data_IF_935392176848
#
_entry.id   IF_935392176848
#
_cell.length_a   1.000
_cell.length_b   1.000
_cell.length_c   1.000
_cell.angle_alpha   90.00
_cell.angle_beta   90.00
_cell.angle_gamma   90.00
#
_symmetry.space_group_name_H-M   'P 1'
#
loop_
_entity.id
_entity.type
_entity.pdbx_description
1 polymer ?
#
# COMPACT_ATOMS: atom_id res chain seq x y z
N UNK A 1 -34.31 -5.70 -1.94
CA UNK A 1 -33.13 -6.22 -3.31
C UNK A 1 -32.40 -7.24 -1.97
N UNK A 2 -31.98 -8.41 -2.17
CA UNK A 2 -31.39 -9.06 -0.61
C UNK A 2 -29.93 -8.63 -0.64
N UNK A 3 -29.28 -8.18 -0.27
CA UNK A 3 -27.64 -7.66 0.29
C UNK A 3 -27.34 -8.86 0.77
N UNK A 4 -26.70 -9.33 -0.72
CA UNK A 4 -25.50 -10.63 -0.69
C UNK A 4 -24.40 -10.35 0.32
N UNK A 5 -24.25 -11.04 1.56
CA UNK A 5 -22.94 -10.96 2.38
C UNK A 5 -21.78 -11.76 1.19
N UNK A 6 -20.50 -10.84 1.40
CA UNK A 6 -19.44 -11.19 0.36
C UNK A 6 -18.49 -11.40 1.28
N UNK A 7 -18.12 -12.72 0.72
CA UNK A 7 -16.88 -13.21 1.54
C UNK A 7 -15.55 -12.63 1.94
N UNK A 8 -14.90 -12.35 3.54
CA UNK A 8 -13.91 -11.36 3.65
C UNK A 8 -12.55 -11.58 2.46
N UNK A 9 -12.00 -10.06 2.46
CA UNK A 9 -11.18 -9.92 1.28
C UNK A 9 -9.87 -10.36 1.57
N UNK A 10 -9.68 -10.79 2.91
CA UNK A 10 -7.94 -11.26 3.70
C UNK A 10 -8.47 -12.24 4.23
N UNK A 11 -7.79 -13.81 4.12
CA UNK A 11 -7.92 -14.52 5.05
C UNK A 11 -7.98 -14.65 6.27
N UNK A 12 -7.13 -13.41 7.38
CA UNK A 12 -7.15 -13.13 8.40
C UNK A 12 -8.58 -12.69 9.11
N UNK A 13 -9.26 -11.93 8.31
CA UNK A 13 -10.48 -11.34 8.30
C UNK A 13 -11.84 -12.88 8.45
N UNK A 14 -11.76 -13.66 7.35
CA UNK A 14 -11.98 -14.93 7.33
C UNK A 14 -12.35 -16.10 8.55
N UNK A 15 -10.76 -16.19 9.14
CA UNK A 15 -10.70 -17.09 10.15
C UNK A 15 -11.66 -16.23 11.33
N UNK A 16 -11.50 -14.86 11.31
CA UNK A 16 -11.88 -14.21 12.56
C UNK A 16 -13.84 -14.52 11.88
N UNK A 17 -13.73 -14.29 11.13
CA UNK A 17 -15.49 -14.58 10.76
C UNK A 17 -15.98 -15.45 11.25
N UNK A 18 -14.96 -17.01 10.89
CA UNK A 18 -15.37 -18.57 11.18
C UNK A 18 -15.42 -18.55 12.67
N UNK A 19 -14.26 -18.04 13.33
CA UNK A 19 -14.12 -18.42 14.79
C UNK A 19 -15.57 -17.57 15.72
N UNK A 20 -16.02 -16.56 14.79
CA UNK A 20 -17.25 -15.69 15.21
C UNK A 20 -18.55 -16.46 15.20
N UNK A 21 -18.51 -17.01 14.05
CA UNK A 21 -20.10 -18.18 13.93
C UNK A 21 -19.97 -18.96 14.53
N UNK A 22 -18.52 -19.72 14.56
CA UNK A 22 -19.10 -21.03 15.26
C UNK A 22 -18.99 -20.93 16.73
N UNK A 23 -18.26 -19.94 16.80
CA UNK A 23 -18.06 -19.59 18.79
C UNK A 23 -19.69 -19.62 19.51
N UNK A 24 -20.74 -18.84 17.99
CA UNK A 24 -22.44 -18.89 18.33
C UNK A 24 -22.82 -20.19 18.37
N UNK A 25 -22.67 -20.70 17.01
CA UNK A 25 -23.44 -22.01 16.79
C UNK A 25 -22.76 -22.96 17.64
N UNK A 26 -22.00 -23.05 18.45
CA UNK A 26 -21.52 -24.19 18.87
C UNK A 26 -21.93 -23.76 20.76
N UNK A 27 -22.46 -22.25 21.04
CA UNK A 27 -22.58 -21.90 22.15
C UNK A 27 -21.53 -22.16 23.09
N UNK A 28 -20.21 -21.38 22.11
CA UNK A 28 -18.80 -21.75 22.84
C UNK A 28 -18.15 -20.36 22.57
N UNK A 29 -18.68 -19.14 22.85
CA UNK A 29 -18.07 -17.87 22.15
C UNK A 29 -16.62 -17.33 23.02
N UNK A 30 -16.57 -18.04 24.14
CA UNK A 30 -15.38 -17.62 25.39
C UNK A 30 -14.55 -18.69 25.48
N UNK A 31 -14.49 -19.61 24.68
CA UNK A 31 -13.70 -20.72 24.97
C UNK A 31 -13.21 -21.08 23.54
N UNK A 32 -13.75 -21.05 22.13
CA UNK A 32 -13.43 -21.21 21.01
C UNK A 32 -11.63 -20.15 20.29
N UNK A 33 -11.15 -20.57 19.72
CA UNK A 33 -9.37 -19.72 20.16
C UNK A 33 -9.21 -20.10 18.33
N UNK A 34 -8.18 -18.84 17.90
CA UNK A 34 -7.76 -19.25 16.58
C UNK A 34 -6.47 -19.99 17.25
N UNK A 35 -5.69 -20.91 16.42
CA UNK A 35 -4.66 -21.22 16.72
C UNK A 35 -3.68 -21.01 16.34
N UNK A 36 -2.37 -20.87 17.32
CA UNK A 36 -1.18 -20.19 16.66
C UNK A 36 -1.09 -18.48 16.40
N UNK A 37 0.33 -18.49 15.94
CA UNK A 37 0.59 -17.29 14.72
C UNK A 37 1.05 -18.11 13.68
N UNK A 38 1.26 -17.10 12.77
CA UNK A 38 1.87 -17.47 11.88
C UNK A 38 3.35 -18.04 11.18
N UNK A 39 3.58 -19.03 11.08
CA UNK A 39 4.76 -19.80 11.01
C UNK A 39 4.87 -20.66 12.37
N UNK A 40 4.23 -20.88 12.74
CA UNK A 40 4.08 -22.03 13.70
C UNK A 40 3.23 -23.34 13.25
N UNK A 41 3.90 -24.47 14.12
CA UNK A 41 3.07 -25.76 13.58
C UNK A 41 1.51 -25.80 14.33
N UNK A 42 0.37 -25.57 13.39
CA UNK A 42 -0.39 -25.19 13.99
C UNK A 42 -1.26 -27.06 14.27
N UNK A 43 -0.92 -27.47 13.37
CA UNK A 43 -1.68 -29.49 13.07
C UNK A 43 -2.80 -28.81 11.70
N UNK A 44 -2.34 -28.33 10.90
CA UNK A 44 -4.15 -27.85 9.73
C UNK A 44 -5.08 -27.59 10.73
N UNK A 45 -5.03 -26.54 11.72
CA UNK A 45 -6.52 -25.95 12.40
C UNK A 45 -5.90 -24.51 12.82
N UNK A 46 -6.86 -23.59 12.33
CA UNK A 46 -7.05 -22.34 11.68
C UNK A 46 -7.46 -22.32 13.67
N UNK A 47 -8.52 -22.53 13.70
CA UNK A 47 -9.84 -22.59 14.67
C UNK A 47 -10.07 -23.69 15.31
N UNK A 48 -9.80 -23.64 16.85
CA UNK A 48 -10.36 -24.86 17.76
C UNK A 48 -11.47 -24.22 18.71
N UNK A 49 -12.69 -25.19 19.41
CA UNK A 49 -13.09 -24.87 20.07
C UNK A 49 -13.42 -26.55 20.81
N UNK A 50 -14.15 -26.51 22.03
CA UNK A 50 -15.27 -27.25 22.54
C UNK A 50 -16.72 -26.84 22.25
N UNK A 51 -17.54 -27.74 21.55
CA UNK A 51 -19.12 -27.28 21.02
C UNK A 51 -19.89 -27.25 23.33
N UNK A 52 -20.80 -26.38 23.13
CA UNK A 52 -21.61 -26.91 24.64
C UNK A 52 -21.92 -27.90 25.06
N UNK A 53 -21.57 -29.15 25.58
CA UNK A 53 -21.67 -30.36 26.11
C UNK A 53 -21.21 -31.54 25.62
N UNK A 54 -19.86 -30.64 24.71
CA UNK A 54 -18.44 -31.81 24.39
C UNK A 54 -17.57 -31.70 25.10
N UNK A 55 -16.85 -32.87 25.50
CA UNK A 55 -15.82 -32.93 25.92
C UNK A 55 -14.76 -32.96 24.97
N UNK A 56 -14.62 -33.08 23.83
CA UNK A 56 -13.91 -33.45 23.21
C UNK A 56 -13.56 -32.25 21.95
N UNK A 57 -12.45 -31.70 21.35
CA UNK A 57 -12.33 -30.85 20.51
C UNK A 57 -12.52 -30.55 19.02
N UNK A 58 -13.36 -29.82 18.59
CA UNK A 58 -13.56 -29.23 17.69
C UNK A 58 -12.76 -28.11 16.30
N UNK A 59 -11.96 -28.68 15.33
CA UNK A 59 -11.04 -27.91 14.61
C UNK A 59 -11.74 -27.46 13.13
N UNK A 60 -11.53 -26.03 12.79
CA UNK A 60 -11.46 -26.09 11.29
C UNK A 60 -10.81 -25.44 10.44
N UNK A 61 -10.68 -25.46 9.93
CA UNK A 61 -9.64 -25.14 8.63
C UNK A 61 -10.28 -24.51 7.80
N UNK A 62 -9.76 -22.90 7.98
CA UNK A 62 -10.26 -21.90 7.16
C UNK A 62 -9.68 -22.47 5.61
N UNK A 63 -10.12 -22.13 4.10
CA UNK A 63 -9.49 -21.76 3.46
C UNK A 63 -9.78 -20.52 2.66
N UNK A 64 -9.32 -19.15 2.39
CA UNK A 64 -10.07 -17.98 1.78
C UNK A 64 -9.18 -18.68 0.78
N UNK A 65 -10.15 -18.34 -0.48
CA UNK A 65 -9.87 -18.10 -1.64
C UNK A 65 -10.48 -17.04 -2.45
N UNK A 66 -9.10 -16.10 -2.72
CA UNK A 66 -9.69 -14.62 -2.66
C UNK A 66 -10.84 -15.19 -4.13
N UNK A 67 -11.48 -13.71 -4.01
CA UNK A 67 -12.43 -13.52 -5.25
C UNK A 67 -12.24 -13.74 -6.99
N UNK A 68 -11.07 -13.97 -6.84
CA UNK A 68 -10.73 -14.07 -8.21
C UNK A 68 -11.14 -15.48 -8.73
N UNK A 69 -11.81 -15.59 -10.08
CA UNK A 69 -12.53 -16.33 -10.79
C UNK A 69 -11.07 -17.93 -10.90
N UNK A 70 -11.94 -19.27 -10.63
CA UNK A 70 -11.04 -20.04 -10.23
C UNK A 70 -10.08 -20.60 -9.43
N UNK A 71 -10.27 -19.98 -7.93
CA UNK A 71 -9.41 -20.82 -7.12
C UNK A 71 -10.05 -21.90 -6.53
N UNK A 72 -10.00 -23.17 -7.04
CA UNK A 72 -11.16 -24.23 -6.48
C UNK A 72 -9.85 -24.53 -4.92
N UNK A 73 -11.01 -25.58 -4.15
CA UNK A 73 -10.32 -26.33 -3.10
C UNK A 73 -9.94 -27.54 -3.86
N UNK A 74 -9.36 -28.34 -3.55
CA UNK A 74 -8.52 -29.41 -4.70
C UNK A 74 -8.05 -30.34 -3.42
N UNK A 75 -8.68 -31.57 -4.24
CA UNK A 75 -8.30 -32.76 -2.92
C UNK A 75 -6.74 -33.26 -2.34
N UNK A 76 -5.80 -32.74 -3.18
CA UNK A 76 -4.39 -32.93 -2.95
C UNK A 76 -4.43 -31.53 -1.53
N UNK A 77 -4.90 -30.71 -0.94
CA UNK A 77 -4.76 -29.72 -0.45
C UNK A 77 -5.85 -30.41 0.61
N UNK A 78 -7.27 -31.33 0.32
CA UNK A 78 -7.62 -31.76 1.04
C UNK A 78 -7.07 -32.72 2.20
N UNK A 79 -6.26 -33.63 2.08
CA UNK A 79 -5.67 -34.92 1.75
C UNK A 79 -4.62 -34.12 2.68
N UNK A 80 -3.72 -33.63 2.74
CA UNK A 80 -2.82 -33.28 3.54
C UNK A 80 -2.91 -32.07 4.83
N UNK A 81 -4.19 -31.13 4.89
CA UNK A 81 -4.87 -30.96 5.86
C UNK A 81 -5.59 -31.95 6.84
N UNK A 82 -5.77 -32.91 6.07
CA UNK A 82 -6.56 -34.50 6.78
C UNK A 82 -5.33 -35.11 7.53
N UNK A 83 -4.41 -34.91 6.82
CA UNK A 83 -3.32 -35.61 7.76
C UNK A 83 -2.57 -34.41 8.67
N UNK A 84 -2.12 -33.75 8.64
CA UNK A 84 -1.83 -32.59 9.30
C UNK A 84 -3.15 -32.65 11.12
N UNK A 85 -3.85 -32.57 10.42
CA UNK A 85 -5.43 -32.60 11.53
C UNK A 85 -5.18 -33.81 12.69
N UNK A 86 -5.05 -34.79 11.80
CA UNK A 86 -4.42 -35.62 12.47
C UNK A 86 -3.67 -35.64 13.60
N UNK A 87 -2.62 -35.03 13.68
CA UNK A 87 -1.93 -34.60 14.72
C UNK A 87 -2.41 -33.82 15.40
N UNK A 88 -3.21 -33.12 15.39
CA UNK A 88 -3.73 -32.06 16.66
C UNK A 88 -4.37 -32.47 17.88
N UNK A 89 -3.20 -32.22 18.67
CA UNK A 89 -3.29 -33.04 20.00
C UNK A 89 -4.53 -31.52 21.08
N UNK A 90 -5.10 -32.20 22.00
CA UNK A 90 -5.65 -33.74 22.07
C UNK A 90 -6.28 -33.79 20.90
N UNK A 91 -6.99 -34.85 20.50
CA UNK A 91 -7.49 -35.58 19.39
C UNK A 91 -9.13 -34.89 19.01
N UNK A 92 -8.88 -34.54 17.79
CA UNK A 92 -10.30 -33.84 17.27
C UNK A 92 -11.25 -34.82 17.45
N UNK A 93 -12.43 -34.23 18.17
CA UNK A 93 -14.01 -35.47 17.08
C UNK A 93 -14.17 -35.00 15.87
N UNK A 94 -14.36 -33.68 15.66
CA UNK A 94 -14.85 -33.22 13.87
C UNK A 94 -13.37 -32.24 13.42
N UNK A 95 -13.29 -32.40 12.34
CA UNK A 95 -12.43 -31.63 11.74
C UNK A 95 -13.74 -30.62 10.62
N UNK A 96 -13.96 -29.65 10.28
CA UNK A 96 -14.74 -28.70 9.51
C UNK A 96 -13.48 -27.87 8.55
N UNK A 97 -13.66 -28.29 7.03
CA UNK A 97 -13.19 -27.17 6.15
C UNK A 97 -14.52 -26.35 6.18
N UNK A 98 -13.75 -24.95 6.06
CA UNK A 98 -14.54 -23.82 5.82
C UNK A 98 -13.92 -23.15 4.66
N UNK A 99 -14.68 -22.73 3.78
CA UNK A 99 -13.93 -21.92 2.61
C UNK A 99 -14.80 -21.08 1.71
N UNK A 100 -14.55 -19.52 0.99
CA UNK A 100 -14.54 -18.48 0.67
C UNK A 100 -15.14 -19.61 -0.93
N UNK A 101 -14.70 -20.45 -1.31
CA UNK A 101 -15.08 -20.96 -2.38
C UNK A 101 -16.53 -21.26 -2.85
N UNK A 102 -16.82 -21.44 -3.42
CA UNK A 102 -18.28 -21.78 -4.04
C UNK A 102 -18.57 -23.59 -4.24
N UNK A 103 -19.28 -23.79 -3.88
CA UNK A 103 -19.81 -25.54 -3.87
C UNK A 103 -19.25 -25.72 -5.35
N UNK A 104 -18.71 -27.11 -4.99
CA UNK A 104 -18.18 -28.08 -5.92
C UNK A 104 -18.68 -29.85 -5.54
N UNK A 105 -19.36 -30.04 -6.39
CA UNK A 105 -20.17 -31.40 -6.85
C UNK A 105 -18.79 -32.25 -6.03
N UNK A 106 -18.07 -32.44 -6.75
CA UNK A 106 -16.59 -33.09 -6.95
C UNK A 106 -15.86 -32.93 -5.48
N UNK A 107 -15.93 -31.85 -4.92
CA UNK A 107 -15.41 -31.61 -3.65
C UNK A 107 -16.23 -31.89 -2.70
N UNK A 108 -17.62 -31.70 -2.68
CA UNK A 108 -18.38 -32.44 -1.88
C UNK A 108 -18.24 -34.00 -1.88
N UNK A 109 -18.72 -34.58 -2.57
CA UNK A 109 -18.08 -36.00 -3.03
C UNK A 109 -16.95 -36.55 -2.62
N UNK A 110 -15.99 -36.37 -2.16
CA UNK A 110 -14.46 -36.47 -2.21
C UNK A 110 -14.71 -36.36 -0.39
N UNK A 111 -15.06 -35.34 0.52
CA UNK A 111 -15.03 -35.15 1.83
C UNK A 111 -16.24 -35.87 2.14
N UNK A 112 -16.94 -36.36 1.76
CA UNK A 112 -17.88 -37.36 2.25
C UNK A 112 -17.27 -38.76 1.88
N UNK A 113 -16.80 -39.18 0.90
CA UNK A 113 -15.44 -40.28 0.60
C UNK A 113 -14.72 -40.35 1.68
N UNK A 114 -13.98 -39.36 2.41
CA UNK A 114 -12.51 -39.42 3.05
C UNK A 114 -13.21 -39.28 4.91
N UNK A 115 -14.52 -38.97 4.94
CA UNK A 115 -15.42 -38.68 6.25
C UNK A 115 -15.50 -40.53 6.59
N UNK A 116 -16.35 -40.61 5.79
CA UNK A 116 -16.40 -42.66 5.76
C UNK A 116 -15.08 -43.11 5.64
N UNK A 117 -14.15 -42.68 5.30
CA UNK A 117 -12.66 -43.46 5.64
C UNK A 117 -12.17 -43.12 7.07
N UNK A 118 -12.53 -41.95 7.54
CA UNK A 118 -12.01 -41.60 8.67
C UNK A 118 -12.74 -41.87 10.05
N UNK A 119 -14.23 -42.41 9.91
CA UNK A 119 -15.27 -42.97 10.73
C UNK A 119 -14.67 -44.35 11.08
N UNK A 120 -14.43 -44.72 9.76
CA UNK A 120 -14.11 -46.59 9.65
C UNK A 120 -12.26 -46.54 10.59
N UNK A 121 -11.50 -45.65 10.77
CA UNK A 121 -10.69 -45.68 11.25
C UNK A 121 -10.84 -45.35 12.62
N UNK A 122 -12.17 -44.79 13.39
CA UNK A 122 -12.08 -44.39 14.22
C UNK A 122 -11.36 -43.00 14.79
N UNK A 123 -11.27 -41.90 13.79
CA UNK A 123 -10.68 -40.65 14.00
C UNK A 123 -12.14 -40.05 13.81
N UNK A 124 -11.58 -38.53 13.61
CA UNK A 124 -12.62 -37.74 13.78
C UNK A 124 -13.50 -37.56 12.12
N UNK A 125 -14.39 -37.00 12.47
CA UNK A 125 -15.34 -36.72 11.35
C UNK A 125 -14.81 -35.33 10.59
N UNK A 126 -15.28 -35.52 9.41
CA UNK A 126 -15.45 -34.28 8.73
C UNK A 126 -16.18 -33.48 8.09
N UNK A 127 -16.37 -32.32 7.82
CA UNK A 127 -17.50 -31.86 7.57
C UNK A 127 -16.80 -30.63 6.77
N UNK A 128 -17.56 -30.08 5.55
CA UNK A 128 -16.96 -28.96 4.60
C UNK A 128 -18.58 -27.77 4.42
N UNK A 129 -18.20 -26.51 5.09
CA UNK A 129 -19.39 -25.84 4.34
C UNK A 129 -18.48 -24.23 3.38
N UNK A 130 -19.42 -24.50 2.10
CA UNK A 130 -18.73 -23.78 0.85
C UNK A 130 -19.16 -22.16 1.65
N UNK A 131 -18.67 -21.06 0.80
CA UNK A 131 -19.28 -20.01 0.99
C UNK A 131 -20.61 -19.64 1.04
N UNK A 132 -21.09 -20.49 -0.06
CA UNK A 132 -23.23 -20.48 0.14
C UNK A 132 -23.40 -21.00 1.54
N UNK A 133 -23.09 -22.14 2.44
CA UNK A 133 -23.31 -22.62 3.55
C UNK A 133 -23.51 -21.76 4.59
N UNK A 134 -21.96 -21.46 4.60
CA UNK A 134 -21.71 -20.04 5.71
C UNK A 134 -22.31 -18.99 5.63
N UNK A 135 -22.81 -18.54 4.52
CA UNK A 135 -23.65 -17.33 4.27
C UNK A 135 -25.41 -17.36 4.95
N UNK A 136 -25.72 -18.66 4.88
CA UNK A 136 -26.83 -19.36 5.39
C UNK A 136 -26.48 -19.24 6.64
N UNK A 137 -25.41 -19.98 7.36
CA UNK A 137 -25.26 -19.58 8.85
C UNK A 137 -25.18 -18.61 9.03
N UNK A 138 -24.22 -17.41 8.84
CA UNK A 138 -24.10 -15.84 9.05
C UNK A 138 -25.86 -14.98 9.10
N UNK A 139 -26.76 -15.70 8.30
CA UNK A 139 -27.64 -15.02 8.10
C UNK A 139 -28.79 -15.52 9.38
N UNK A 140 -28.83 -16.68 9.50
CA UNK A 140 -29.04 -17.32 10.78
C UNK A 140 -28.86 -17.13 12.12
N UNK A 141 -27.22 -16.76 12.58
CA UNK A 141 -27.10 -16.55 13.70
C UNK A 141 -27.01 -15.21 13.53
N UNK A 142 -28.09 -14.30 14.33
CA UNK A 142 -28.03 -13.01 14.80
C UNK A 142 -26.48 -12.15 15.64
N UNK A 143 -26.24 -12.61 16.20
CA UNK A 143 -24.59 -11.91 16.76
C UNK A 143 -23.64 -11.91 16.00
N UNK A 144 -23.78 -12.79 15.08
CA UNK A 144 -22.51 -12.95 14.42
C UNK A 144 -22.93 -12.12 12.83
N UNK A 145 -24.56 -12.07 12.61
CA UNK A 145 -24.34 -11.18 11.44
C UNK A 145 -24.37 -10.26 11.92
N UNK A 146 -24.95 -9.49 12.99
CA UNK A 146 -25.00 -8.36 13.25
C UNK A 146 -23.04 -7.75 13.42
N UNK A 147 -22.51 -8.88 13.89
CA UNK A 147 -21.03 -8.40 14.13
C UNK A 147 -20.68 -8.35 12.50
N UNK A 148 -21.07 -9.30 11.87
CA UNK A 148 -20.01 -9.25 10.50
C UNK A 148 -20.98 -7.66 9.74
N UNK A 149 -22.10 -7.39 9.79
CA UNK A 149 -22.77 -6.21 9.31
C UNK A 149 -22.39 -4.91 9.92
N UNK A 150 -21.92 -5.06 10.89
CA UNK A 150 -21.60 -3.95 12.24
C UNK A 150 -20.11 -3.38 11.54
N UNK A 151 -19.21 -4.79 11.29
CA UNK A 151 -17.43 -4.40 10.56
C UNK A 151 -17.70 -4.05 9.52
N UNK A 152 -18.93 -4.83 8.59
CA UNK A 152 -18.48 -4.18 6.93
C UNK A 152 -19.47 -2.20 7.02
N UNK A 153 -19.70 -2.59 7.83
CA UNK A 153 -20.65 -1.29 8.05
C UNK A 153 -20.24 0.01 8.40
N UNK A 154 -18.78 -0.37 9.40
CA UNK A 154 -18.02 0.31 9.91
C UNK A 154 -16.63 0.53 8.60
N UNK A 155 -16.41 -0.23 8.19
CA UNK A 155 -15.62 -0.06 6.71
C UNK A 155 -16.38 0.90 5.82
N UNK A 156 -17.39 0.63 5.25
CA UNK A 156 -18.56 1.03 4.62
C UNK A 156 -18.79 2.63 4.80
N UNK A 157 -18.83 2.58 6.56
CA UNK A 157 -19.49 4.20 6.81
C UNK A 157 -17.96 4.91 6.33
N UNK A 158 -16.98 4.73 7.01
CA UNK A 158 -15.47 5.26 6.92
C UNK A 158 -14.37 4.79 6.12
N UNK A 159 -14.43 5.01 5.25
CA UNK A 159 -13.61 4.92 3.11
C UNK A 159 -12.97 6.00 2.52
N UNK A 160 -12.09 5.96 2.43
CA UNK A 160 -11.37 7.43 1.07
C UNK A 160 -10.56 6.31 0.25
N UNK A 161 -10.73 6.65 -0.83
CA UNK A 161 -9.51 6.72 -1.86
C UNK A 161 -8.79 7.79 -2.08
N UNK A 162 -7.23 7.41 -1.98
CA UNK A 162 -5.94 7.91 -2.16
C UNK A 162 -5.44 7.99 -3.39
N UNK A 163 -5.08 8.76 -4.41
CA UNK A 163 -4.46 8.43 -5.84
C UNK A 163 -3.62 9.64 -5.92
N UNK A 164 -2.85 9.19 -6.32
CA UNK A 164 -1.70 10.41 -7.16
C UNK A 164 -1.34 10.20 -8.72
N UNK A 165 -1.47 11.10 -9.39
CA UNK A 165 -1.67 11.52 -10.93
C UNK A 165 -0.32 12.50 -11.21
N UNK A 166 0.28 11.74 -11.87
CA UNK A 166 1.60 12.11 -12.22
C UNK A 166 1.71 13.35 -13.37
N UNK A 167 0.54 12.82 -14.36
CA UNK A 167 0.42 13.88 -15.38
C UNK A 167 0.88 12.89 -16.60
N UNK A 168 1.15 11.59 -16.91
CA UNK A 168 1.90 10.49 -17.14
C UNK A 168 0.97 9.84 -17.53
N UNK A 169 0.46 8.86 -18.65
CA UNK A 169 -0.20 7.47 -18.89
C UNK A 169 -0.03 6.73 -18.51
N UNK A 170 1.24 6.34 -18.11
CA UNK A 170 1.78 4.78 -17.30
C UNK A 170 1.85 5.15 -15.35
N UNK A 171 1.99 6.30 -15.43
CA UNK A 171 1.96 6.93 -13.61
C UNK A 171 3.02 6.58 -13.14
N UNK A 172 4.30 7.00 -14.04
CA UNK A 172 5.50 6.85 -13.71
C UNK A 172 5.96 8.74 -13.51
N UNK A 173 6.48 9.18 -12.47
CA UNK A 173 7.18 10.32 -12.89
C UNK A 173 8.77 10.24 -13.39
N UNK A 174 8.77 11.40 -14.80
CA UNK A 174 10.18 11.47 -15.76
C UNK A 174 10.99 12.40 -15.43
N UNK A 175 11.92 12.64 -14.29
CA UNK A 175 12.62 14.06 -13.80
C UNK A 175 13.67 13.71 -14.82
N UNK A 176 13.93 15.32 -15.26
CA UNK A 176 14.77 15.67 -16.04
C UNK A 176 16.25 16.30 -15.45
N UNK A 177 17.36 15.24 -15.77
CA UNK A 177 18.73 15.30 -15.03
C UNK A 177 19.75 16.10 -15.93
N UNK A 178 20.78 16.96 -15.86
CA UNK A 178 21.86 17.01 -16.69
C UNK A 178 22.98 16.25 -16.06
N UNK A 179 23.21 14.95 -17.12
CA UNK A 179 24.90 14.47 -17.17
C UNK A 179 25.95 14.93 -18.02
N UNK A 180 26.70 15.58 -16.78
CA UNK A 180 27.77 16.17 -17.30
C UNK A 180 28.81 14.83 -17.69
N UNK A 181 29.73 15.07 -18.85
CA UNK A 181 31.02 14.26 -18.87
C UNK A 181 32.08 14.81 -19.19
N UNK A 182 32.63 15.27 -17.98
CA UNK A 182 34.09 15.96 -18.90
C UNK A 182 35.11 15.38 -18.77
N UNK A 183 35.71 15.54 -19.88
CA UNK A 183 36.89 14.98 -20.78
C UNK A 183 37.99 15.90 -20.64
N UNK A 184 38.69 15.00 -19.52
CA UNK A 184 40.62 15.36 -19.49
C UNK A 184 41.20 15.32 -20.53
N UNK A 185 42.16 16.43 -21.30
CA UNK A 185 43.39 15.78 -22.38
C UNK A 185 44.20 16.66 -22.25
N UNK A 186 45.20 16.31 -22.37
CA UNK A 186 46.93 17.18 -22.71
C UNK A 186 46.62 18.41 -23.73
N UNK A 187 47.56 19.13 -23.22
CA UNK A 187 47.61 20.45 -24.36
C UNK A 187 48.31 19.86 -25.57
N UNK A 188 48.32 20.28 -26.45
CA UNK A 188 49.38 20.19 -27.06
C UNK A 188 50.36 21.12 -27.31
N UNK A 189 51.73 21.02 -27.39
CA UNK A 189 52.51 21.70 -26.91
C UNK A 189 52.58 22.91 -27.35
N UNK A 190 52.25 24.60 -27.29
CA UNK A 190 51.94 25.68 -27.12
C UNK A 190 53.17 26.79 -26.80
N UNK A 191 54.04 27.70 -27.85
CA UNK A 191 54.62 28.64 -27.12
C UNK A 191 53.93 29.68 -26.18
N UNK A 192 54.81 29.97 -25.37
CA UNK A 192 54.01 30.86 -24.98
C UNK A 192 53.67 32.45 -25.24
N UNK A 193 52.57 32.59 -24.35
CA UNK A 193 51.96 33.87 -24.82
C UNK A 193 51.10 34.50 -23.20
N UNK A 194 51.69 35.78 -22.54
CA UNK A 194 51.33 35.72 -21.26
C UNK A 194 49.81 36.77 -21.48
N UNK A 195 48.77 36.69 -20.98
CA UNK A 195 47.74 37.33 -20.32
C UNK A 195 46.75 36.55 -20.09
N UNK A 196 46.42 36.79 -18.60
CA UNK A 196 44.98 37.14 -17.83
C UNK A 196 45.02 36.82 -16.72
N UNK A 197 45.01 37.87 -15.25
CA UNK A 197 44.64 37.22 -14.45
C UNK A 197 43.17 36.63 -13.74
N UNK A 198 43.86 35.77 -12.88
CA UNK A 198 42.61 34.55 -12.40
C UNK A 198 42.05 35.59 -11.13
N UNK A 199 40.78 36.02 -11.30
CA UNK A 199 39.89 36.47 -10.30
C UNK A 199 39.06 35.78 -9.15
N UNK A 200 40.02 35.64 -7.62
CA UNK A 200 39.15 35.13 -6.50
C UNK A 200 38.02 35.22 -6.03
N UNK A 201 36.96 34.93 -6.81
CA UNK A 201 35.41 35.81 -6.63
C UNK A 201 34.35 34.79 -6.15
N UNK A 202 34.47 33.50 -6.04
CA UNK A 202 33.29 32.46 -6.41
C UNK A 202 32.92 31.59 -5.11
N UNK A 203 33.44 32.29 -3.82
CA UNK A 203 33.48 31.84 -2.44
C UNK A 203 32.53 32.04 -1.74
N UNK A 204 31.75 33.49 -1.99
CA UNK A 204 30.81 33.71 -1.13
C UNK A 204 29.61 34.84 -1.88
N UNK A 205 28.68 33.59 -2.15
CA UNK A 205 27.22 34.15 -2.86
C UNK A 205 26.40 33.41 -2.52
N UNK A 206 25.00 33.83 -1.58
CA UNK A 206 24.10 33.03 -1.20
C UNK A 206 23.23 32.97 -2.48
N UNK A 207 22.27 31.82 -3.41
CA UNK A 207 21.47 31.81 -4.31
C UNK A 207 20.50 32.78 -4.10
N UNK A 208 20.18 34.03 -4.79
CA UNK A 208 19.26 34.78 -4.94
C UNK A 208 18.81 34.18 -6.32
N UNK A 209 17.87 33.69 -6.85
CA UNK A 209 16.93 33.04 -7.89
C UNK A 209 16.87 34.36 -8.16
N UNK A 210 17.27 34.32 -9.78
CA UNK A 210 16.89 35.75 -10.91
C UNK A 210 15.50 35.07 -11.29
N UNK A 211 14.73 36.08 -11.62
CA UNK A 211 13.37 35.34 -12.62
C UNK A 211 14.00 35.28 -13.93
N UNK A 212 13.06 33.93 -14.39
CA UNK A 212 13.55 33.49 -15.40
C UNK A 212 14.07 31.90 -15.49
N UNK A 213 14.09 31.55 -14.41
CA UNK A 213 14.82 30.10 -14.60
C UNK A 213 13.92 29.02 -14.38
N UNK A 214 13.39 27.94 -14.85
CA UNK A 214 13.00 26.91 -14.59
C UNK A 214 13.68 25.57 -14.54
N UNK A 215 13.46 24.78 -13.37
CA UNK A 215 14.03 23.31 -13.07
C UNK A 215 12.88 22.51 -13.67
N UNK A 216 13.46 21.73 -14.30
CA UNK A 216 12.75 20.29 -15.11
C UNK A 216 12.99 19.24 -14.20
N UNK A 217 13.84 19.19 -13.31
CA UNK A 217 14.13 18.15 -12.49
C UNK A 217 12.85 17.70 -11.71
N UNK A 218 11.72 18.78 -11.33
CA UNK A 218 10.70 18.90 -10.35
C UNK A 218 9.41 17.82 -11.04
N UNK A 219 9.34 17.33 -10.63
CA UNK A 219 7.80 16.07 -10.89
C UNK A 219 6.36 16.33 -10.22
N UNK A 220 5.41 16.84 -11.03
CA UNK A 220 4.46 17.52 -10.25
C UNK A 220 3.49 16.19 -9.88
N UNK A 221 3.27 16.41 -8.96
CA UNK A 221 2.51 15.33 -8.35
C UNK A 221 0.95 15.87 -7.98
N UNK A 222 -0.37 15.28 -8.24
CA UNK A 222 -1.74 15.54 -8.34
C UNK A 222 -2.14 14.74 -7.13
N UNK A 223 -2.28 14.91 -6.08
CA UNK A 223 -3.13 14.13 -4.91
C UNK A 223 -4.66 14.62 -4.92
N UNK A 224 -5.60 13.34 -5.16
CA UNK A 224 -6.18 13.36 -5.05
C UNK A 224 -7.18 12.89 -3.76
N UNK A 225 -8.28 12.73 -2.96
CA UNK A 225 -8.93 12.30 -1.29
C UNK A 225 -9.83 12.28 -2.04
N UNK A 226 -10.91 11.42 -1.99
CA UNK A 226 -12.10 10.85 -2.52
C UNK A 226 -12.71 9.93 -1.19
N UNK A 227 -13.77 10.63 -0.58
CA UNK A 227 -14.84 10.45 0.52
C UNK A 227 -15.46 9.14 -0.33
N UNK A 228 -14.93 7.78 -0.01
CA UNK A 228 -16.07 6.69 -0.33
C UNK A 228 -16.59 6.22 0.65
N UNK A 229 -16.68 6.39 1.70
CA UNK A 229 -17.41 6.06 2.91
C UNK A 229 -19.00 6.76 3.11
N UNK A 230 -19.67 6.29 3.64
CA UNK A 230 -21.05 6.76 3.89
C UNK A 230 -21.20 7.82 5.14
N UNK A 231 -20.25 8.50 5.82
CA UNK A 231 -19.91 9.04 6.85
C UNK A 231 -19.03 10.43 6.34
N UNK A 232 -19.62 11.40 7.27
CA UNK A 232 -18.92 12.97 6.82
C UNK A 232 -17.13 12.90 7.55
N UNK A 233 -16.32 12.80 6.93
CA UNK A 233 -15.11 13.43 7.64
C UNK A 233 -15.13 14.96 8.45
N UNK A 234 -14.92 14.72 9.62
CA UNK A 234 -14.30 16.10 10.01
C UNK A 234 -12.61 16.10 10.60
N UNK A 235 -12.23 17.27 11.39
CA UNK A 235 -11.14 17.55 11.76
C UNK A 235 -10.07 16.53 11.09
N UNK A 236 -10.26 16.42 9.76
CA UNK A 236 -8.95 15.78 8.74
C UNK A 236 -7.78 16.51 8.24
N UNK A 237 -7.12 15.61 8.37
CA UNK A 237 -5.69 15.73 7.85
C UNK A 237 -5.00 14.56 7.44
N UNK A 238 -4.16 14.83 5.93
CA UNK A 238 -3.75 13.93 5.16
C UNK A 238 -1.69 14.45 5.36
N UNK A 239 -1.19 12.97 5.61
CA UNK A 239 0.20 13.06 5.80
C UNK A 239 0.52 12.23 4.45
N UNK A 240 1.96 13.10 3.96
CA UNK A 240 2.27 12.01 2.86
C UNK A 240 4.20 11.73 3.46
N UNK A 241 4.39 10.82 3.80
CA UNK A 241 6.01 10.81 3.59
C UNK A 241 6.43 10.20 2.63
N UNK A 242 7.70 10.41 2.08
CA UNK A 242 8.57 9.87 0.89
C UNK A 242 9.50 9.32 1.07
N UNK A 243 9.86 8.22 0.68
CA UNK A 243 10.77 7.25 0.89
C UNK A 243 11.93 8.14 0.84
N UNK A 244 13.46 7.40 1.15
CA UNK A 244 14.84 7.94 1.26
C UNK A 244 15.20 8.55 -0.08
N UNK A 245 14.98 8.37 -1.12
CA UNK A 245 15.01 8.05 -2.27
C UNK A 245 14.42 9.37 -3.38
N UNK A 246 14.14 10.49 -2.41
CA UNK A 246 13.64 11.64 -2.51
C UNK A 246 14.41 13.11 -2.09
N UNK A 247 15.00 13.76 -3.02
CA UNK A 247 16.00 14.55 -2.75
C UNK A 247 15.43 16.15 -2.34
N UNK A 248 14.90 16.24 -3.42
CA UNK A 248 14.02 17.45 -2.72
C UNK A 248 12.59 17.17 -2.63
N UNK A 249 11.92 18.19 -1.50
CA UNK A 249 9.82 18.06 -1.92
C UNK A 249 9.40 19.94 -1.43
N UNK A 250 8.15 19.95 -2.36
CA UNK A 250 8.05 21.21 -2.24
C UNK A 250 6.84 20.80 -2.54
N UNK A 251 5.69 22.11 -1.77
CA UNK A 251 4.58 22.15 -1.94
C UNK A 251 3.90 22.87 -2.86
N UNK A 252 2.38 23.54 -3.30
CA UNK A 252 1.37 24.09 -3.68
C UNK A 252 1.48 25.09 -3.22
N UNK A 253 2.17 25.78 -2.13
CA UNK A 253 1.47 26.92 -1.15
C UNK A 253 2.14 28.13 -1.78
N UNK A 254 1.15 29.22 -1.93
CA UNK A 254 1.33 30.04 -2.38
C UNK A 254 2.52 31.23 -1.70
N UNK A 255 3.84 31.38 -2.12
CA UNK A 255 4.63 32.54 -1.31
C UNK A 255 4.02 33.56 -1.63
N UNK A 256 3.86 34.22 -0.30
CA UNK A 256 3.35 36.23 -0.49
C UNK A 256 4.56 36.70 -1.52
N UNK A 257 4.24 36.62 -3.08
CA UNK A 257 4.99 38.13 -3.85
C UNK A 257 3.89 38.78 -3.77
N UNK A 258 4.30 40.19 -4.24
CA UNK A 258 3.10 40.97 -3.98
C UNK A 258 2.59 40.87 -5.32
N UNK A 259 2.51 40.56 -6.00
CA UNK A 259 2.29 40.77 -7.89
C UNK A 259 1.25 39.86 -8.41
N UNK A 260 1.17 38.64 -7.50
CA UNK A 260 0.08 37.61 -8.32
C UNK A 260 -1.43 37.35 -7.60
N UNK A 261 -1.92 38.38 -8.65
CA UNK A 261 -3.98 38.22 -8.53
C UNK A 261 -3.93 36.98 -9.09
N UNK A 262 -3.65 35.83 -8.84
CA UNK A 262 -4.61 34.61 -9.07
C UNK A 262 -5.68 34.17 -7.72
N UNK A 263 -7.12 34.06 -8.06
CA UNK A 263 -7.78 33.83 -7.02
C UNK A 263 -6.75 32.45 -6.42
N UNK A 264 -6.79 32.37 -5.37
CA UNK A 264 -6.69 31.17 -4.49
C UNK A 264 -7.74 30.29 -4.84
N UNK A 265 -8.32 29.27 -5.49
CA UNK A 265 -9.14 28.43 -5.25
C UNK A 265 -8.93 26.71 -4.41
N UNK A 266 -7.40 27.27 -3.28
CA UNK A 266 -6.88 26.20 -3.00
C UNK A 266 -7.83 25.44 -1.70
N UNK A 267 -8.26 24.54 -1.41
CA UNK A 267 -9.86 24.28 -0.90
C UNK A 267 -8.66 23.50 0.28
N UNK A 268 -7.40 23.57 0.33
CA UNK A 268 -6.48 23.41 1.24
C UNK A 268 -5.05 24.06 1.95
N UNK A 269 -4.99 23.76 2.73
CA UNK A 269 -3.23 24.33 2.97
C UNK A 269 -2.57 23.13 2.99
N UNK A 270 -1.01 23.35 2.39
CA UNK A 270 -0.14 22.41 2.01
C UNK A 270 0.85 22.59 2.98
N UNK A 271 1.75 21.96 3.49
CA UNK A 271 3.40 22.02 3.70
C UNK A 271 4.18 21.11 4.01
N UNK A 272 5.28 21.07 2.55
CA UNK A 272 6.13 20.04 2.08
C UNK A 272 7.69 20.79 3.47
N UNK A 273 8.29 19.49 4.55
CA UNK A 273 8.58 19.46 5.20
C UNK A 273 9.97 18.72 4.44
N UNK A 274 10.89 19.02 3.93
CA UNK A 274 12.26 18.52 3.04
C UNK A 274 12.79 17.62 4.07
N UNK A 275 13.63 17.78 5.38
CA UNK A 275 13.70 17.03 6.34
C UNK A 275 13.35 15.64 6.81
N UNK A 276 12.29 15.83 6.64
CA UNK A 276 11.57 14.64 7.26
C UNK A 276 10.64 14.03 6.01
N UNK A 277 10.97 14.13 4.85
CA UNK A 277 10.26 13.76 3.64
C UNK A 277 8.96 13.64 3.96
N UNK A 278 8.24 15.06 4.29
CA UNK A 278 6.89 14.91 4.53
C UNK A 278 6.24 15.87 4.23
N UNK A 279 5.16 15.77 3.09
CA UNK A 279 3.74 17.09 2.78
C UNK A 279 2.86 16.62 3.98
N UNK A 280 2.40 17.63 4.42
CA UNK A 280 0.79 17.72 5.10
C UNK A 280 -0.24 18.36 4.27
N UNK A 281 -1.71 18.16 4.12
CA UNK A 281 -2.59 18.71 3.36
C UNK A 281 -3.16 19.04 5.03
N UNK A 282 -4.14 20.34 5.10
CA UNK A 282 -5.43 20.18 6.07
C UNK A 282 -6.33 20.97 5.43
N UNK A 283 -7.52 20.48 5.28
CA UNK A 283 -9.00 21.67 5.00
C UNK A 283 -8.76 22.75 5.17
N UNK A 284 -9.15 23.67 4.29
CA UNK A 284 -9.06 25.23 4.83
C UNK A 284 -10.05 25.13 5.16
N UNK A 285 -10.03 25.96 6.72
CA UNK A 285 -11.44 26.65 7.52
C UNK A 285 -11.91 25.60 7.99
N UNK A 286 -11.09 24.32 8.36
CA UNK A 286 -11.48 22.93 9.07
C UNK A 286 -12.60 22.31 7.95
N UNK A 287 -12.88 22.60 6.84
CA UNK A 287 -14.02 22.07 6.06
C UNK A 287 -13.95 20.94 5.88
N UNK A 288 -15.19 19.91 6.31
CA UNK A 288 -15.31 18.72 6.15
C UNK A 288 -15.16 17.99 4.98
N UNK A 289 -14.80 17.15 4.68
CA UNK A 289 -14.63 15.91 3.52
C UNK A 289 -16.54 15.38 3.45
N UNK A 290 -17.50 15.87 3.23
CA UNK A 290 -18.51 14.91 2.74
C UNK A 290 -18.74 13.84 2.19
N UNK A 291 -19.40 12.82 2.04
CA UNK A 291 -19.76 11.57 1.28
C UNK A 291 -19.69 11.80 -0.08
N UNK A 292 -18.27 10.76 -1.04
CA UNK A 292 -18.60 11.45 -2.43
C UNK A 292 -17.93 12.64 -3.00
N UNK A 293 -17.75 13.72 -1.98
CA UNK A 293 -17.15 14.89 -2.19
C UNK A 293 -15.46 14.39 -2.48
N UNK A 294 -14.75 15.41 -3.26
CA UNK A 294 -13.32 14.93 -3.68
C UNK A 294 -12.46 16.64 -2.99
N UNK A 295 -11.51 16.04 -2.56
CA UNK A 295 -10.18 17.53 -2.47
C UNK A 295 -8.99 16.81 -3.22
N UNK A 296 -8.50 17.65 -3.93
CA UNK A 296 -7.03 17.97 -4.51
C UNK A 296 -6.28 18.93 -4.28
N UNK A 297 -4.90 18.67 -4.53
CA UNK A 297 -3.68 19.18 -4.21
C UNK A 297 -2.42 18.92 -4.85
N UNK A 298 -1.79 19.70 -4.90
CA UNK A 298 -0.45 19.67 -5.71
C UNK A 298 0.70 19.81 -4.78
N UNK A 299 1.52 18.71 -5.21
CA UNK A 299 2.93 18.51 -4.45
C UNK A 299 3.84 18.61 -5.48
N UNK A 300 5.16 18.46 -5.20
CA UNK A 300 6.21 18.31 -6.26
C UNK A 300 7.31 17.73 -5.81
N UNK A 301 8.21 16.72 -6.19
CA UNK A 301 9.25 16.13 -5.44
C UNK A 301 10.43 15.84 -6.50
N UNK A 302 11.63 16.19 -6.39
CA UNK A 302 12.83 15.90 -6.79
C UNK A 302 13.37 14.80 -6.37
N UNK A 303 13.54 13.25 -7.20
CA UNK A 303 13.51 12.04 -6.59
C UNK A 303 15.29 12.03 -6.75
N UNK A 304 16.06 10.94 -6.45
CA UNK A 304 17.17 11.02 -6.24
C UNK A 304 17.95 10.62 -7.96
N UNK A 305 18.88 11.02 -8.09
CA UNK A 305 19.38 10.77 -9.93
C UNK A 305 19.60 9.37 -10.19
N UNK A 306 19.75 8.27 -9.38
CA UNK A 306 19.42 6.67 -9.89
C UNK A 306 18.21 6.46 -9.28
N UNK A 307 16.95 7.45 -8.84
CA UNK A 307 15.92 6.18 -8.26
C UNK A 307 15.23 5.69 -9.70
N UNK A 308 15.09 4.13 -9.17
CA UNK A 308 14.00 3.70 -9.85
C UNK A 308 12.35 3.58 -9.19
N UNK A 309 11.83 4.10 -8.52
CA UNK A 309 11.02 3.97 -7.59
C UNK A 309 11.03 4.69 -6.34
N UNK A 310 9.90 5.53 -6.32
CA UNK A 310 9.20 6.55 -4.57
C UNK A 310 8.14 5.93 -4.14
N UNK A 311 8.19 5.60 -2.90
CA UNK A 311 7.35 5.08 -2.33
C UNK A 311 6.99 6.30 -1.27
N UNK A 312 5.56 6.55 -1.39
CA UNK A 312 4.72 7.52 -1.00
C UNK A 312 3.86 6.70 0.72
N UNK A 313 4.64 6.93 1.42
CA UNK A 313 3.16 6.88 2.43
C UNK A 313 2.37 7.85 2.69
N UNK A 314 0.63 7.32 2.63
CA UNK A 314 -0.32 8.12 2.68
C UNK A 314 -0.96 7.66 4.14
N UNK A 315 -1.01 9.15 4.99
CA UNK A 315 -1.96 8.45 6.28
C UNK A 315 -2.92 9.37 6.70
N UNK A 316 -4.22 9.25 6.39
CA UNK A 316 -5.60 10.18 6.51
C UNK A 316 -5.72 10.01 8.01
N UNK A 317 -5.57 10.85 8.73
CA UNK A 317 -5.94 11.11 10.23
C UNK A 317 -7.58 12.33 10.15
N UNK A 318 -8.54 11.30 10.72
CA UNK A 318 -9.83 12.64 11.33
C UNK A 318 -10.42 11.85 12.58
N UNK A 319 -11.29 13.01 13.13
CA UNK A 319 -11.91 13.20 14.49
C UNK A 319 -12.27 11.27 14.90
N UNK A 320 -13.01 10.76 13.78
CA UNK A 320 -13.10 9.06 14.10
C UNK A 320 -12.47 8.44 13.36
N UNK A 321 -11.44 8.60 12.24
CA UNK A 321 -10.85 7.94 11.52
C UNK A 321 -9.79 7.85 11.44
N UNK A 322 -8.98 6.88 11.03
CA UNK A 322 -7.40 6.86 11.46
C UNK A 322 -6.92 5.48 10.10
N UNK A 323 -6.39 5.92 8.70
CA UNK A 323 -5.98 4.82 7.98
C UNK A 323 -4.51 5.18 7.38
N UNK A 324 -3.76 4.25 7.18
CA UNK A 324 -2.61 4.17 6.04
C UNK A 324 -2.15 3.52 5.42
N UNK A 325 -2.08 4.00 3.77
CA UNK A 325 -1.79 2.74 2.77
C UNK A 325 -0.28 3.81 2.26
N UNK A 326 -0.22 2.51 1.30
CA UNK A 326 1.31 3.24 0.67
C UNK A 326 1.10 3.11 -0.68
N UNK A 327 1.35 4.07 -1.83
CA UNK A 327 1.35 4.29 -3.40
C UNK A 327 3.32 4.65 -3.75
N UNK A 328 3.10 3.20 -4.87
CA UNK A 328 4.38 3.11 -5.05
C UNK A 328 4.41 4.09 -6.54
N UNK A 329 5.45 4.74 -6.92
CA UNK A 329 5.71 5.66 -8.29
C UNK A 329 6.89 5.09 -9.06
N UNK A 330 6.77 4.56 -10.20
CA UNK A 330 8.07 4.40 -10.72
C UNK A 330 8.46 5.45 -11.64
N UNK A 331 9.90 5.69 -11.12
CA UNK A 331 10.57 6.93 -11.75
C UNK A 331 11.47 6.63 -13.11
N UNK A 332 11.32 7.25 -14.46
CA UNK A 332 12.13 6.62 -15.48
C UNK A 332 13.04 8.54 -15.82
N UNK A 333 13.84 8.32 -15.34
CA UNK A 333 14.97 9.96 -15.19
C UNK A 333 15.45 10.04 -16.74
N UNK A 334 15.10 11.09 -17.06
CA UNK A 334 15.69 11.84 -18.71
C UNK A 334 16.81 12.44 -18.49
N UNK A 335 17.58 11.82 -19.34
CA UNK A 335 19.06 12.40 -18.67
C UNK A 335 19.82 13.64 -20.21
N UNK A 336 19.99 14.86 -20.15
CA UNK A 336 20.28 15.57 -20.95
C UNK A 336 22.04 15.64 -20.85
N UNK A 337 22.55 15.72 -21.73
CA UNK A 337 24.00 14.92 -21.99
C UNK A 337 24.86 16.54 -22.23
N UNK A 338 25.77 17.29 -21.58
CA UNK A 338 27.00 17.65 -21.94
C UNK A 338 28.01 17.16 -21.89
N UNK A 339 28.42 17.51 -22.88
CA UNK A 339 29.96 17.43 -22.93
C UNK A 339 31.11 18.48 -22.84
N UNK A 340 32.15 18.69 -21.58
CA UNK A 340 32.84 19.26 -21.53
C UNK A 340 34.30 18.90 -21.74
N UNK A 341 35.46 19.89 -22.64
CA UNK A 341 36.73 19.48 -22.52
C UNK A 341 37.47 20.20 -21.45
N UNK A 342 38.26 20.08 -20.06
CA UNK A 342 38.96 20.57 -19.70
C UNK A 342 40.68 20.38 -20.11
N UNK A 343 41.76 21.02 -20.27
CA UNK A 343 42.87 20.84 -20.78
C UNK A 343 43.49 20.44 -19.55
N UNK A 344 44.50 19.68 -19.44
CA UNK A 344 45.55 19.05 -17.83
C UNK A 344 46.91 19.42 -18.48
N UNK A 345 48.12 19.80 -17.89
CA UNK A 345 49.32 19.76 -17.94
C UNK A 345 49.72 18.65 -18.06
N UNK A 346 49.62 17.16 -17.44
CA UNK A 346 50.11 15.94 -17.28
C UNK A 346 49.62 15.03 -17.72
N UNK A 347 49.71 13.97 -18.49
CA UNK A 347 49.38 12.72 -19.24
C UNK A 347 48.50 11.95 -18.62
N UNK A 348 49.32 12.21 -16.72
CA UNK A 348 48.49 10.99 -15.85
C UNK A 348 47.17 11.51 -15.43
N UNK A 349 46.88 13.07 -15.73
CA UNK A 349 45.49 13.47 -15.35
C UNK A 349 44.84 13.54 -16.14
N UNK A 350 44.62 12.80 -17.13
CA UNK A 350 43.58 12.52 -18.19
C UNK A 350 43.08 10.97 -18.15
N UNK A 351 41.66 11.81 -18.28
CA UNK A 351 40.34 11.00 -17.40
C UNK A 351 39.16 11.73 -17.79
N UNK A 352 37.87 10.59 -17.81
CA UNK A 352 36.21 11.02 -18.29
C UNK A 352 36.10 10.85 -16.39
N UNK A 353 35.27 12.07 -16.14
CA UNK A 353 34.37 12.62 -15.04
C UNK A 353 33.23 12.52 -15.45
N UNK A 354 32.25 11.70 -14.84
CA UNK A 354 30.39 11.79 -15.07
C UNK A 354 30.18 12.52 -13.75
N UNK A 355 29.73 13.78 -14.09
CA UNK A 355 28.54 13.96 -12.46
C UNK A 355 27.21 14.30 -13.06
N UNK A 356 25.94 14.27 -12.31
CA UNK A 356 24.99 14.48 -11.71
C UNK A 356 24.45 15.93 -11.39
N UNK A 357 23.51 16.66 -12.24
CA UNK A 357 22.90 17.41 -11.55
C UNK A 357 21.26 18.15 -12.23
N UNK A 358 20.83 18.82 -11.12
CA UNK A 358 19.27 19.56 -11.70
C UNK A 358 19.61 19.95 -12.87
N UNK A 359 18.29 19.75 -13.94
CA UNK A 359 18.20 20.48 -15.04
C UNK A 359 17.86 22.05 -14.76
N UNK A 360 18.50 22.62 -15.16
CA UNK A 360 17.75 24.19 -15.03
C UNK A 360 17.97 24.80 -16.43
N UNK A 361 16.96 25.35 -16.91
CA UNK A 361 16.95 26.36 -18.20
C UNK A 361 16.67 28.01 -18.14
N UNK A 362 17.29 28.64 -18.00
CA UNK A 362 16.60 30.16 -18.52
C UNK A 362 15.93 30.26 -19.66
N UNK A 363 14.52 30.92 -19.57
CA UNK A 363 13.21 30.97 -20.53
C UNK A 363 13.73 32.54 -21.18
#
# INVERSE_FOLDING_TARGET
MKKSIRPPENWQDFETLCKKLFGEIWGCPHTIKKNGRLGQSQAGIDVYGKPKGETEYWGIQCKGKDNYEDKKLTESEIDQEIIKASTFEPHLKVLIFATTASKDAQIEKYIRIKDQESSKNGRFEIVLYCWQDLVDLIEENRDTFNWYVNNIQFKDQFDVSITIDTGHDNGAIRPKFLKTITTYTQNPPQKHDFNKHASIAWMFEKPKMPFGKTNKSWCKLVITIKNTGSIVLEDWKLRLTFSNNVKKLEDDSPRPNIFNLSPNYALCTTWAYQEDRLVICKPLNNSPLIQKDTRSFTCYCIPDFDAEEVTVKCHLLARNFDRENEINIIVEPDYEVELLVEQVYSSDDEKKDITFSEWIIEE
#
